data_IF_298172944069
#
_entry.id   IF_298172944069
#
_cell.length_a   1.000
_cell.length_b   1.000
_cell.length_c   1.000
_cell.angle_alpha   90.00
_cell.angle_beta   90.00
_cell.angle_gamma   90.00
#
_symmetry.space_group_name_H-M   'P 1'
#
loop_
_entity.id
_entity.type
_entity.pdbx_description
1 polymer ?
#
# COMPACT_ATOMS: atom_id res chain seq x y z
N UNK A 1 15.20 29.10 -56.34
CA UNK A 1 15.04 28.55 -55.49
C UNK A 1 14.98 29.36 -53.96
N UNK A 2 13.57 29.72 -53.45
CA UNK A 2 13.45 30.75 -52.83
C UNK A 2 14.53 30.70 -51.13
N UNK A 3 14.98 31.77 -50.27
CA UNK A 3 15.66 31.30 -49.48
C UNK A 3 14.76 30.59 -47.99
N UNK A 4 13.52 30.75 -48.28
CA UNK A 4 12.81 29.92 -47.18
C UNK A 4 12.75 28.61 -47.39
N UNK A 5 12.80 27.71 -48.81
CA UNK A 5 13.06 26.70 -48.77
C UNK A 5 14.29 26.06 -48.51
N UNK A 6 15.12 26.74 -48.57
CA UNK A 6 16.79 26.64 -48.45
C UNK A 6 16.77 26.09 -46.23
N UNK A 7 16.20 27.33 -46.34
CA UNK A 7 15.74 27.21 -44.69
C UNK A 7 15.01 25.92 -44.16
N UNK A 8 14.07 25.61 -44.34
CA UNK A 8 13.13 25.06 -43.89
C UNK A 8 13.79 22.96 -44.29
N UNK A 9 14.80 23.36 -45.79
CA UNK A 9 15.54 22.33 -45.60
C UNK A 9 16.77 21.84 -44.52
N UNK A 10 17.58 23.03 -44.37
CA UNK A 10 18.56 23.10 -42.88
C UNK A 10 17.65 22.42 -41.50
N UNK A 11 16.74 22.66 -41.41
CA UNK A 11 15.86 22.67 -39.94
C UNK A 11 15.73 21.15 -40.23
N UNK A 12 14.79 20.85 -41.06
CA UNK A 12 14.70 19.03 -41.42
C UNK A 12 15.43 18.18 -41.43
N UNK A 13 16.84 18.85 -42.23
CA UNK A 13 18.10 17.71 -41.87
C UNK A 13 18.64 18.08 -40.47
N UNK A 14 18.52 18.87 -39.42
CA UNK A 14 19.05 19.16 -38.05
C UNK A 14 18.14 18.26 -37.49
N UNK A 15 16.84 18.19 -37.66
CA UNK A 15 15.75 17.26 -36.74
C UNK A 15 16.13 15.95 -37.27
N UNK A 16 16.34 15.14 -38.56
CA UNK A 16 16.53 14.25 -38.49
C UNK A 16 18.09 14.11 -38.40
N UNK A 17 19.28 14.96 -38.01
CA UNK A 17 20.49 14.42 -37.30
C UNK A 17 19.99 14.46 -36.21
N UNK A 18 19.57 14.82 -35.37
CA UNK A 18 19.42 14.85 -33.84
C UNK A 18 18.53 13.82 -33.51
N UNK A 19 17.53 13.45 -34.44
CA UNK A 19 17.24 12.07 -33.99
C UNK A 19 18.05 10.54 -34.33
N UNK A 20 18.78 10.75 -35.21
CA UNK A 20 19.99 10.00 -35.39
C UNK A 20 20.87 9.78 -34.42
N UNK A 21 21.16 10.92 -34.00
CA UNK A 21 22.12 10.82 -32.19
C UNK A 21 21.46 10.06 -31.15
N UNK A 22 20.20 10.68 -31.24
CA UNK A 22 19.25 10.42 -30.17
C UNK A 22 19.26 8.42 -30.25
N UNK A 23 19.14 8.04 -31.26
CA UNK A 23 18.76 7.05 -31.35
C UNK A 23 20.40 6.11 -31.14
N UNK A 24 21.26 6.52 -31.65
CA UNK A 24 22.90 6.46 -31.75
C UNK A 24 22.78 5.71 -29.87
N UNK A 25 23.04 6.94 -28.86
CA UNK A 25 23.06 7.23 -27.65
C UNK A 25 22.41 6.24 -26.81
N UNK A 26 21.28 6.36 -27.23
CA UNK A 26 20.44 5.31 -26.54
C UNK A 26 20.37 3.72 -27.09
N UNK A 27 21.17 3.10 -28.32
CA UNK A 27 21.55 1.75 -28.23
C UNK A 27 22.79 1.65 -27.68
N UNK A 28 24.14 2.79 -27.43
CA UNK A 28 24.74 2.42 -26.70
C UNK A 28 24.62 2.57 -24.87
N UNK A 29 23.92 3.24 -24.62
CA UNK A 29 23.42 3.07 -23.24
C UNK A 29 23.02 1.72 -23.05
N UNK A 30 21.92 1.18 -23.95
CA UNK A 30 21.44 -0.27 -23.71
C UNK A 30 22.48 -1.63 -23.39
N UNK A 31 23.41 -1.02 -24.92
CA UNK A 31 24.32 -2.51 -24.79
C UNK A 31 25.79 -2.21 -23.78
N UNK A 32 25.56 -1.22 -22.92
CA UNK A 32 26.63 -0.85 -21.96
C UNK A 32 25.71 -1.75 -20.79
N UNK A 33 24.29 -1.50 -20.61
CA UNK A 33 23.49 -1.93 -19.77
C UNK A 33 23.68 -3.66 -19.65
N UNK A 34 23.26 -3.85 -20.61
CA UNK A 34 23.62 -5.61 -20.97
C UNK A 34 24.98 -6.32 -21.06
N UNK A 35 25.80 -5.81 -20.60
CA UNK A 35 27.13 -6.33 -20.37
C UNK A 35 27.94 -5.94 -19.18
N UNK A 36 27.02 -4.95 -18.32
CA UNK A 36 27.30 -4.91 -17.15
C UNK A 36 27.08 -6.25 -16.56
N UNK A 37 28.68 -7.03 -15.77
CA UNK A 37 28.98 -7.89 -15.62
C UNK A 37 28.08 -8.04 -14.05
N UNK A 38 27.50 -9.06 -14.17
CA UNK A 38 27.08 -10.22 -12.67
C UNK A 38 28.79 -10.71 -11.88
N UNK A 39 28.73 -9.88 -10.89
CA UNK A 39 29.33 -10.04 -10.05
C UNK A 39 28.99 -10.66 -9.11
N UNK A 40 29.03 -12.59 -9.18
CA UNK A 40 29.12 -13.22 -8.42
C UNK A 40 29.95 -12.40 -6.96
N UNK A 41 28.84 -12.40 -5.95
CA UNK A 41 29.14 -12.34 -4.36
C UNK A 41 29.20 -13.37 -4.22
N UNK A 42 30.51 -13.88 -3.85
CA UNK A 42 30.62 -15.47 -3.22
C UNK A 42 30.83 -15.14 -2.28
N UNK A 43 30.38 -14.43 -0.78
CA UNK A 43 30.39 -14.12 0.04
C UNK A 43 29.23 -15.14 1.17
N UNK A 44 29.94 -15.96 1.71
CA UNK A 44 29.22 -17.07 2.86
C UNK A 44 28.86 -16.09 4.05
N UNK A 45 27.06 -16.49 4.05
CA UNK A 45 26.65 -15.92 5.60
C UNK A 45 25.74 -17.05 5.58
N UNK A 46 25.85 -18.72 5.77
CA UNK A 46 25.23 -19.60 6.36
C UNK A 46 24.27 -18.80 7.27
N UNK A 47 22.55 -18.05 7.06
CA UNK A 47 22.38 -18.49 8.25
C UNK A 47 21.47 -19.53 8.10
N UNK A 48 21.79 -20.67 9.65
CA UNK A 48 21.08 -21.69 9.95
C UNK A 48 19.69 -21.57 9.23
N UNK A 49 19.13 -22.63 8.41
CA UNK A 49 17.95 -23.34 7.92
C UNK A 49 18.10 -24.34 8.96
N UNK A 50 17.38 -23.70 10.16
CA UNK A 50 16.82 -24.75 10.97
C UNK A 50 15.30 -25.26 10.80
N UNK A 51 15.08 -26.42 9.13
CA UNK A 51 14.30 -26.86 8.64
C UNK A 51 14.06 -28.02 9.36
N UNK A 52 13.75 -28.26 10.35
CA UNK A 52 13.14 -29.37 11.04
C UNK A 52 12.28 -29.88 9.58
N UNK A 53 12.86 -30.93 8.93
CA UNK A 53 11.92 -31.90 7.83
C UNK A 53 10.76 -32.99 9.34
N UNK A 54 9.88 -32.81 9.98
CA UNK A 54 9.10 -33.70 10.48
C UNK A 54 8.35 -34.54 9.54
N UNK A 55 8.82 -35.59 9.04
CA UNK A 55 8.26 -36.86 8.51
C UNK A 55 6.93 -37.26 8.63
N UNK A 56 6.00 -36.83 7.93
CA UNK A 56 4.28 -38.00 8.12
C UNK A 56 3.22 -37.69 9.53
N UNK A 57 2.14 -37.96 9.03
CA UNK A 57 1.43 -38.22 7.70
C UNK A 57 0.26 -37.23 7.76
N UNK A 58 -0.49 -37.08 6.92
CA UNK A 58 -1.86 -36.78 6.83
C UNK A 58 -2.98 -37.67 7.17
N UNK A 59 -4.36 -37.43 7.39
CA UNK A 59 -4.95 -35.91 7.38
C UNK A 59 -5.97 -35.16 8.89
N UNK A 60 -5.81 -34.18 9.06
CA UNK A 60 -7.21 -33.33 9.78
C UNK A 60 -6.98 -32.34 8.87
N UNK A 61 -8.45 -32.01 9.07
CA UNK A 61 -8.64 -30.28 8.15
C UNK A 61 -8.70 -28.68 8.67
N UNK A 62 -7.13 -29.31 9.83
CA UNK A 62 -6.85 -27.88 10.55
C UNK A 62 -5.75 -27.58 10.24
N UNK A 63 -6.03 -27.02 8.69
CA UNK A 63 -4.57 -26.09 8.48
C UNK A 63 -4.78 -24.95 8.56
N UNK A 64 -3.90 -24.62 9.81
CA UNK A 64 -3.45 -23.61 10.61
C UNK A 64 -2.49 -23.31 10.00
N UNK A 65 -2.34 -22.44 9.22
CA UNK A 65 -0.80 -21.93 8.54
C UNK A 65 -0.22 -21.38 9.98
N UNK A 66 1.50 -22.05 9.51
CA UNK A 66 2.43 -21.50 10.79
C UNK A 66 2.72 -20.54 10.51
N UNK A 67 2.00 -19.64 9.98
CA UNK A 67 2.70 -18.39 10.37
C UNK A 67 2.65 -17.57 11.98
N UNK A 68 3.88 -17.97 12.46
CA UNK A 68 4.92 -17.13 13.55
C UNK A 68 4.09 -15.65 13.89
N UNK A 69 3.50 -15.16 14.50
CA UNK A 69 2.49 -14.29 14.76
C UNK A 69 3.48 -13.72 16.23
N UNK A 70 4.34 -12.66 15.89
CA UNK A 70 5.52 -12.30 17.22
C UNK A 70 4.40 -11.89 17.97
N UNK A 71 5.16 -12.22 19.67
CA UNK A 71 4.01 -11.57 20.61
C UNK A 71 3.88 -10.02 20.78
N UNK A 72 4.32 -9.50 20.10
CA UNK A 72 4.45 -7.86 19.77
C UNK A 72 3.03 -7.94 19.20
N UNK A 73 2.13 -8.50 18.22
CA UNK A 73 1.51 -8.08 17.04
C UNK A 73 0.03 -9.16 18.32
N UNK A 74 -1.03 -8.58 17.69
CA UNK A 74 -2.55 -8.95 18.96
C UNK A 74 -3.19 -8.91 17.75
N UNK A 75 -4.06 -9.88 17.51
CA UNK A 75 -4.77 -10.54 17.08
C UNK A 75 -6.94 -9.91 16.97
N UNK A 76 -7.06 -9.17 15.95
CA UNK A 76 -8.57 -8.57 15.90
C UNK A 76 -9.00 -9.54 14.79
N UNK A 77 -10.23 -9.91 15.41
CA UNK A 77 -10.95 -10.40 13.96
C UNK A 77 -12.70 -10.40 14.39
N UNK A 78 -13.27 -10.07 13.07
CA UNK A 78 -14.74 -9.39 13.18
C UNK A 78 -15.11 -10.59 12.19
N UNK A 79 -16.61 -10.90 13.51
CA UNK A 79 -16.93 -12.39 12.62
C UNK A 79 -18.34 -11.83 11.61
N UNK A 80 -18.42 -10.41 11.86
CA UNK A 80 -19.98 -9.77 11.23
C UNK A 80 -19.57 -10.22 9.78
N UNK A 81 -17.94 -9.31 9.14
CA UNK A 81 -17.31 -9.18 7.98
C UNK A 81 -16.48 -10.17 7.54
N UNK A 82 -16.00 -11.08 8.29
CA UNK A 82 -15.40 -12.36 7.83
C UNK A 82 -14.16 -12.43 7.85
N UNK A 83 -13.54 -11.58 8.83
CA UNK A 83 -12.02 -10.64 8.49
C UNK A 83 -11.27 -11.04 9.80
N UNK A 84 -9.52 -11.45 9.73
CA UNK A 84 -9.37 -10.85 10.67
C UNK A 84 -7.89 -10.32 10.71
N UNK A 85 -7.22 -9.38 11.61
CA UNK A 85 -6.32 -8.39 11.43
C UNK A 85 -5.07 -8.84 12.76
N UNK A 86 -4.10 -8.57 12.22
CA UNK A 86 -3.06 -8.18 13.22
C UNK A 86 -3.00 -6.71 13.47
N UNK A 87 -2.57 -6.31 14.56
CA UNK A 87 -1.84 -5.04 15.15
C UNK A 87 -1.52 -4.94 16.40
N UNK A 88 -0.61 -3.88 16.07
CA UNK A 88 0.48 -3.21 17.57
C UNK A 88 -0.03 -4.08 18.78
N UNK A 89 0.74 -4.52 19.51
CA UNK A 89 0.51 -4.71 21.23
C UNK A 89 0.15 -4.02 21.83
N UNK A 90 0.44 -2.78 21.63
CA UNK A 90 0.36 -1.31 22.32
C UNK A 90 -0.85 -0.59 21.86
N UNK A 91 -1.67 -0.74 20.87
CA UNK A 91 -2.52 -0.21 20.66
C UNK A 91 -3.50 -0.84 20.96
N UNK A 92 -4.79 0.01 20.67
CA UNK A 92 -5.88 0.22 21.46
C UNK A 92 -6.78 -0.26 20.20
N UNK A 93 -7.69 -1.03 20.06
CA UNK A 93 -9.32 -1.26 19.08
C UNK A 93 -10.57 -1.29 19.56
N UNK A 94 -11.34 -1.52 18.77
CA UNK A 94 -12.82 -1.46 19.32
C UNK A 94 -13.19 -2.63 19.38
N UNK A 95 -14.70 -2.93 20.46
CA UNK A 95 -14.63 -4.39 20.54
C UNK A 95 -16.57 -3.95 21.04
N UNK A 96 -16.69 -2.40 20.56
CA UNK A 96 -18.37 -2.44 21.20
C UNK A 96 -19.41 -3.06 20.83
N UNK A 97 -19.53 -3.15 19.53
CA UNK A 97 -20.94 -3.60 18.42
C UNK A 97 -19.83 -4.50 17.36
N UNK A 98 -20.60 -5.83 16.99
CA UNK A 98 -19.96 -7.04 15.75
C UNK A 98 -19.85 -6.17 14.55
N UNK A 99 -20.16 -5.19 14.07
CA UNK A 99 -19.85 -4.36 13.18
C UNK A 99 -19.14 -3.05 13.32
N UNK A 100 -19.20 -3.25 14.55
CA UNK A 100 -17.77 -2.26 14.48
C UNK A 100 -16.11 -2.72 15.22
N UNK A 101 -15.98 -4.06 15.27
CA UNK A 101 -15.23 -4.52 16.22
C UNK A 101 -13.70 -4.61 14.83
N UNK A 102 -12.87 -4.23 15.41
CA UNK A 102 -11.86 -4.32 14.77
C UNK A 102 -11.96 -2.64 13.92
N UNK A 103 -12.54 -1.91 13.85
CA UNK A 103 -12.33 -1.03 12.86
C UNK A 103 -11.77 0.20 13.06
N UNK A 104 -11.41 0.37 14.37
CA UNK A 104 -10.25 1.61 14.68
C UNK A 104 -9.07 1.08 15.54
N UNK A 105 -8.18 1.81 15.28
CA UNK A 105 -6.92 1.36 16.16
C UNK A 105 -6.21 3.19 15.98
N UNK A 106 -5.96 2.70 17.58
CA UNK A 106 -4.78 3.86 18.16
C UNK A 106 -3.66 3.82 18.75
N UNK A 107 -2.92 4.34 19.12
CA UNK A 107 -1.21 4.03 20.38
C UNK A 107 -2.22 4.29 22.13
N UNK A 108 -3.46 5.25 22.08
CA UNK A 108 -3.95 5.92 23.19
C UNK A 108 -5.18 4.97 23.19
N UNK A 109 -5.88 5.39 24.38
CA UNK A 109 -7.52 4.76 24.79
C UNK A 109 -8.11 5.93 24.23
N UNK A 110 -9.03 5.26 23.57
CA UNK A 110 -10.66 5.98 22.87
C UNK A 110 -11.75 5.48 22.85
N UNK A 111 -12.66 6.66 22.99
CA UNK A 111 -15.00 6.09 22.93
C UNK A 111 -14.87 6.34 21.57
N UNK A 112 -15.34 5.39 20.85
CA UNK A 112 -15.97 5.75 19.46
C UNK A 112 -17.43 6.65 19.97
N UNK A 113 -17.24 7.63 19.27
CA UNK A 113 -18.24 8.73 19.25
C UNK A 113 -19.20 8.28 18.58
N UNK A 114 -20.76 8.60 18.88
CA UNK A 114 -22.01 8.51 17.99
C UNK A 114 -22.19 9.05 17.27
N UNK A 115 -21.60 9.83 16.48
CA UNK A 115 -21.33 10.35 14.96
C UNK A 115 -19.94 10.26 14.79
N UNK A 116 -19.50 9.56 13.97
CA UNK A 116 -18.00 9.66 13.09
C UNK A 116 -17.65 10.47 12.01
N UNK A 117 -18.14 11.75 12.16
CA UNK A 117 -18.10 13.28 11.49
C UNK A 117 -16.26 13.30 11.02
N UNK A 118 -15.19 12.60 12.22
CA UNK A 118 -13.74 12.94 12.12
C UNK A 118 -13.17 11.61 12.42
N UNK A 119 -11.81 12.03 11.60
CA UNK A 119 -11.06 10.79 11.67
C UNK A 119 -10.69 11.12 13.33
N UNK A 120 -11.03 10.46 14.36
CA UNK A 120 -10.62 10.32 15.70
C UNK A 120 -9.58 9.32 16.40
N UNK A 121 -9.45 8.38 15.36
CA UNK A 121 -8.29 7.42 15.43
C UNK A 121 -7.38 7.76 13.99
N UNK A 122 -5.92 7.03 14.58
CA UNK A 122 -5.01 7.49 13.60
C UNK A 122 -5.46 6.45 12.31
N UNK A 123 -6.10 5.24 12.45
CA UNK A 123 -5.66 4.31 11.58
C UNK A 123 -7.81 3.80 11.58
N UNK A 124 -8.02 3.39 10.37
CA UNK A 124 -9.46 2.94 10.30
C UNK A 124 -9.82 2.14 9.33
N UNK A 125 -10.59 1.06 9.42
CA UNK A 125 -10.74 -0.22 8.60
C UNK A 125 -12.29 0.26 8.24
N UNK A 126 -12.50 0.22 6.59
CA UNK A 126 -13.80 -0.07 6.40
C UNK A 126 -13.99 -1.35 5.19
N UNK A 127 -15.34 -1.38 5.36
CA UNK A 127 -15.80 -2.45 4.47
C UNK A 127 -16.24 -1.10 3.53
N UNK A 128 -15.94 -2.00 1.65
CA UNK A 128 -16.56 -1.76 0.89
C UNK A 128 -17.14 -2.42 -0.07
N UNK A 129 -18.62 -1.95 -0.06
CA UNK A 129 -19.53 -2.82 -1.46
C UNK A 129 -18.73 -3.33 -2.72
N UNK A 130 -19.01 -4.68 -2.92
CA UNK A 130 -18.27 -5.07 -4.09
C UNK A 130 -18.89 -3.88 -5.46
N UNK A 131 -20.19 -3.94 -5.52
CA UNK A 131 -20.47 -3.10 -6.39
C UNK A 131 -19.87 -1.43 -5.91
N UNK A 132 -19.47 -1.25 -5.34
CA UNK A 132 -19.02 0.19 -5.44
C UNK A 132 -17.52 0.46 -5.22
N UNK A 133 -16.60 -0.75 -5.31
CA UNK A 133 -15.43 -1.06 -5.51
C UNK A 133 -14.61 0.26 -6.49
N UNK A 134 -14.98 -0.02 -7.76
CA UNK A 134 -14.26 0.92 -8.95
C UNK A 134 -14.99 2.27 -8.47
N UNK A 135 -15.94 2.66 -8.15
CA UNK A 135 -15.93 3.83 -8.05
C UNK A 135 -15.17 4.71 -6.59
N UNK A 136 -14.95 3.50 -5.87
CA UNK A 136 -13.79 3.94 -4.48
C UNK A 136 -12.67 3.87 -4.76
N UNK A 137 -12.09 3.05 -5.76
CA UNK A 137 -11.11 3.00 -6.27
C UNK A 137 -10.34 4.24 -6.91
N UNK A 138 -11.41 5.37 -8.28
CA UNK A 138 -12.08 5.86 -8.41
C UNK A 138 -11.47 7.04 -7.70
N UNK A 139 -12.45 7.39 -6.62
CA UNK A 139 -12.17 8.21 -5.96
C UNK A 139 -10.69 8.18 -5.22
N UNK A 140 -10.39 7.53 -4.60
CA UNK A 140 -8.89 7.80 -3.95
C UNK A 140 -7.78 7.66 -5.25
N UNK A 141 -7.68 7.32 -6.28
CA UNK A 141 -6.47 6.97 -7.36
C UNK A 141 -6.63 8.56 -7.45
N UNK A 142 -7.80 9.58 -7.81
CA UNK A 142 -7.69 10.92 -8.36
C UNK A 142 -7.56 11.82 -6.97
N UNK A 143 -6.82 12.93 -7.47
CA UNK A 143 -7.28 14.26 -6.57
C UNK A 143 -8.52 14.54 -6.55
N UNK A 144 -8.96 15.10 -5.38
CA UNK A 144 -10.81 15.62 -4.85
C UNK A 144 -10.13 16.81 -4.38
N UNK A 145 -11.78 16.89 -3.69
CA UNK A 145 -11.67 18.55 -2.41
C UNK A 145 -11.18 18.19 -1.44
N UNK A 146 -10.59 16.73 -0.95
CA UNK A 146 -10.41 16.58 0.36
C UNK A 146 -8.57 15.99 0.05
N UNK A 147 -8.75 15.54 -1.01
CA UNK A 147 -6.90 14.47 -1.38
C UNK A 147 -6.36 14.98 -2.17
N UNK A 148 -4.76 15.64 -2.07
CA UNK A 148 -4.23 15.80 -3.16
C UNK A 148 -2.83 14.28 -3.21
N UNK A 149 -3.45 13.74 -4.35
CA UNK A 149 -2.96 12.24 -4.21
C UNK A 149 -1.31 12.20 -4.62
N UNK A 150 -0.27 11.44 -3.94
CA UNK A 150 0.83 12.11 -4.23
C UNK A 150 1.62 10.76 -5.26
N UNK A 151 0.41 9.96 -4.53
CA UNK A 151 1.67 8.39 -4.99
C UNK A 151 0.38 7.19 -5.46
N UNK A 152 0.23 6.47 -5.83
CA UNK A 152 -0.78 5.49 -6.07
C UNK A 152 0.23 3.82 -6.96
N UNK A 153 0.05 2.87 -6.18
CA UNK A 153 0.78 1.87 -6.90
C UNK A 153 -0.30 0.45 -6.40
N UNK A 154 0.04 -0.57 -7.36
CA UNK A 154 -0.55 -1.98 -6.70
C UNK A 154 1.11 -2.81 -5.78
N UNK A 155 0.45 -3.07 -4.92
CA UNK A 155 1.24 -4.27 -4.11
C UNK A 155 0.93 -5.19 -4.40
N UNK A 156 1.95 -6.54 -4.10
CA UNK A 156 1.30 -8.02 -3.62
C UNK A 156 2.03 -7.94 -2.31
N UNK A 157 0.89 -8.65 -1.60
CA UNK A 157 1.52 -8.87 -0.08
C UNK A 157 0.32 -10.19 0.57
N UNK A 158 1.47 -11.66 0.73
CA UNK A 158 0.90 -12.51 1.34
C UNK A 158 -0.45 -13.09 0.22
N UNK A 159 0.00 -13.43 -1.16
CA UNK A 159 -0.65 -13.43 -1.92
C UNK A 159 -1.71 -12.31 -2.97
N UNK A 160 -2.12 -11.65 -1.89
CA UNK A 160 -3.19 -10.05 -2.11
C UNK A 160 -2.68 -9.22 -2.93
N UNK A 161 -3.29 -9.05 -3.65
CA UNK A 161 -3.66 -7.11 -4.21
C UNK A 161 -4.15 -6.63 -3.63
N UNK A 162 -3.18 -5.48 -3.57
CA UNK A 162 -3.54 -4.04 -2.57
C UNK A 162 -3.28 -3.00 -3.39
N UNK A 163 -4.17 -1.91 -3.33
CA UNK A 163 -3.88 -0.51 -4.12
C UNK A 163 -3.56 0.36 -2.89
N UNK A 164 -2.13 0.76 -3.19
CA UNK A 164 -1.35 1.36 -2.02
C UNK A 164 -1.16 3.24 -2.70
N UNK A 165 -2.13 4.15 -2.12
CA UNK A 165 -2.45 5.13 -2.51
C UNK A 165 -1.92 6.03 -1.18
N UNK A 166 -1.01 6.88 -1.49
CA UNK A 166 -0.05 8.01 -0.74
C UNK A 166 -1.30 9.20 -1.16
N UNK A 167 -1.81 10.43 -0.37
CA UNK A 167 -1.96 11.74 -0.58
C UNK A 167 -1.83 12.21 0.58
N UNK A 168 -2.17 13.64 0.93
CA UNK A 168 -1.56 14.96 1.53
C UNK A 168 -3.34 15.32 1.81
N UNK A 169 -3.91 15.80 2.54
CA UNK A 169 -4.74 16.75 2.92
C UNK A 169 -5.08 18.05 2.53
N UNK A 170 -6.00 18.48 1.54
CA UNK A 170 -6.48 19.93 1.06
C UNK A 170 -6.49 20.74 2.17
N UNK A 171 -7.29 20.47 3.40
CA UNK A 171 -7.65 21.51 4.36
C UNK A 171 -9.26 21.58 4.08
N UNK A 172 -10.00 21.36 3.79
CA UNK A 172 -10.63 20.88 3.25
C UNK A 172 -11.90 19.77 4.14
N UNK A 173 -12.74 19.78 4.46
CA UNK A 173 -13.46 18.65 5.97
C UNK A 173 -12.37 19.32 7.43
N UNK A 174 -12.15 18.13 8.19
CA UNK A 174 -12.03 17.90 9.35
C UNK A 174 -10.49 17.66 9.54
N UNK A 175 -10.11 17.68 8.93
CA UNK A 175 -8.22 16.98 8.74
C UNK A 175 -7.61 18.45 8.39
N UNK A 176 -6.65 19.37 9.12
CA UNK A 176 -5.58 20.33 8.63
C UNK A 176 -5.05 19.48 7.35
N UNK A 177 -4.73 20.74 6.70
CA UNK A 177 -3.68 21.00 5.26
C UNK A 177 -2.63 19.89 5.21
N UNK A 178 -1.78 19.41 4.54
CA UNK A 178 -0.69 18.77 4.41
C UNK A 178 -0.49 17.90 5.73
N UNK A 179 -1.27 16.81 6.31
CA UNK A 179 -1.25 16.11 6.75
C UNK A 179 -1.00 14.82 6.19
N UNK A 180 -0.85 13.65 6.27
CA UNK A 180 -0.41 12.58 5.69
C UNK A 180 -1.59 11.52 5.74
N UNK A 181 -2.28 11.17 4.61
CA UNK A 181 -2.86 10.00 4.33
C UNK A 181 -2.17 8.70 3.62
N UNK A 182 -2.32 7.53 3.83
CA UNK A 182 -2.13 6.22 2.59
C UNK A 182 -3.81 5.58 3.15
N UNK A 183 -4.39 5.56 2.05
CA UNK A 183 -5.02 4.03 1.58
C UNK A 183 -4.62 2.89 1.00
N UNK A 184 -4.87 1.75 1.76
CA UNK A 184 -4.69 0.37 1.14
C UNK A 184 -5.89 0.01 0.83
N UNK A 185 -6.24 -0.32 -0.33
CA UNK A 185 -7.35 -0.94 -0.77
C UNK A 185 -7.32 -2.34 -0.98
N UNK A 186 -7.94 -3.15 -0.01
CA UNK A 186 -7.58 -4.79 -0.24
C UNK A 186 -8.71 -5.57 -0.91
N UNK A 187 -8.19 -6.21 -2.53
CA UNK A 187 -9.47 -6.87 -3.12
C UNK A 187 -10.01 -7.96 -2.32
N UNK A 188 -10.86 -7.99 -2.27
CA UNK A 188 -11.41 -9.39 -2.12
C UNK A 188 -13.06 -9.81 -2.93
N UNK A 189 -13.64 -10.71 -3.56
CA UNK A 189 -14.48 -10.85 -3.93
C UNK A 189 -15.19 -10.63 -3.74
N UNK A 190 -15.93 -10.51 -2.51
CA UNK A 190 -17.05 -10.13 -1.44
C UNK A 190 -17.25 -8.97 -1.16
N UNK A 191 -16.31 -9.00 -0.21
CA UNK A 191 -16.36 -7.55 0.83
C UNK A 191 -15.15 -7.10 0.79
N UNK A 192 -14.21 -6.50 -0.70
CA UNK A 192 -13.27 -5.44 -0.24
C UNK A 192 -13.21 -4.68 0.69
N UNK A 193 -11.71 -4.56 1.34
CA UNK A 193 -11.09 -3.70 2.25
C UNK A 193 -10.64 -2.38 2.00
N UNK A 194 -11.14 -1.44 2.72
CA UNK A 194 -10.05 0.46 2.94
C UNK A 194 -9.42 0.12 4.22
N UNK A 195 -8.22 0.27 4.38
CA UNK A 195 -7.67 0.17 5.34
C UNK A 195 -6.83 1.38 5.23
N UNK A 196 -7.37 2.54 6.09
CA UNK A 196 -6.60 4.00 6.13
C UNK A 196 -6.25 4.30 7.01
N UNK A 197 -5.21 5.35 6.80
CA UNK A 197 -4.04 5.99 8.09
C UNK A 197 -4.48 7.39 7.52
N UNK A 198 -4.54 7.94 8.56
CA UNK A 198 -4.68 9.95 8.61
C UNK A 198 -3.41 10.35 9.69
N UNK A 199 -2.80 10.79 9.16
CA UNK A 199 -2.14 11.63 10.34
C UNK A 199 -3.17 12.26 11.44
N UNK A 200 -2.98 12.63 12.61
CA UNK A 200 -3.49 13.44 13.84
C UNK A 200 -2.96 14.56 14.72
N UNK A 201 -1.40 14.63 14.27
CA UNK A 201 -0.85 15.28 14.80
C UNK A 201 0.73 15.52 13.82
N UNK A 202 1.45 17.36 14.22
CA UNK A 202 2.50 17.21 13.51
C UNK A 202 3.59 16.69 13.85
N UNK A 203 3.56 16.20 15.01
CA UNK A 203 5.15 15.41 15.40
C UNK A 203 5.11 14.06 15.42
N UNK A 204 3.87 13.41 14.50
CA UNK A 204 3.25 11.89 14.40
C UNK A 204 5.12 11.40 13.70
N UNK A 205 5.69 10.07 14.11
CA UNK A 205 5.95 9.27 13.42
C UNK A 205 5.51 9.36 12.30
N UNK A 206 4.71 9.62 11.44
CA UNK A 206 4.61 8.78 9.99
C UNK A 206 4.65 7.66 9.29
N UNK A 207 6.25 8.04 9.35
CA UNK A 207 6.63 6.52 8.33
C UNK A 207 6.64 5.08 9.13
N UNK A 208 7.21 5.43 10.45
CA UNK A 208 6.85 4.05 11.65
C UNK A 208 5.62 3.87 11.74
N UNK A 209 4.46 4.30 11.22
CA UNK A 209 2.73 4.28 11.51
C UNK A 209 2.26 3.81 9.89
N UNK A 210 2.93 4.36 8.97
CA UNK A 210 2.55 3.50 7.62
C UNK A 210 3.26 2.45 7.35
N UNK A 211 4.51 2.14 8.07
CA UNK A 211 4.94 0.64 8.08
C UNK A 211 4.32 -0.21 8.61
N UNK A 212 3.76 0.47 10.02
CA UNK A 212 2.57 -0.36 10.67
C UNK A 212 1.57 -0.96 10.26
N UNK A 213 0.80 0.03 9.60
CA UNK A 213 -0.49 -0.22 8.65
C UNK A 213 -0.12 -1.09 7.72
N UNK A 214 0.93 -0.78 6.79
CA UNK A 214 1.70 -2.30 5.84
C UNK A 214 1.42 -3.17 6.20
N UNK A 215 1.89 -3.69 7.62
CA UNK A 215 2.42 -4.71 8.40
C UNK A 215 0.69 -5.43 8.31
N UNK A 216 -0.24 -4.91 9.14
CA UNK A 216 -1.83 -4.61 9.50
C UNK A 216 -2.41 -5.56 8.37
N UNK A 217 -2.15 -4.78 7.24
CA UNK A 217 -2.69 -5.04 5.49
C UNK A 217 -2.45 -6.57 5.00
N UNK A 218 -0.81 -6.48 5.42
CA UNK A 218 -0.77 -7.90 5.22
C UNK A 218 -0.85 -9.34 5.99
N UNK A 219 -1.11 -8.57 7.31
CA UNK A 219 -1.39 -9.78 8.07
C UNK A 219 -3.09 -10.31 8.06
N UNK A 220 -4.10 -9.63 7.16
CA UNK A 220 -5.68 -9.63 7.00
C UNK A 220 -5.55 -10.97 6.35
N UNK A 221 -6.81 -11.41 6.95
CA UNK A 221 -7.15 -12.93 6.49
C UNK A 221 -8.77 -12.94 6.40
N UNK A 222 -8.95 -13.20 5.75
CA UNK A 222 -10.49 -13.42 5.22
C UNK A 222 -11.17 -14.69 5.51
N UNK A 223 -12.11 -15.10 6.06
CA UNK A 223 -13.09 -16.52 6.40
C UNK A 223 -14.36 -16.69 6.22
#
# INVERSE_FOLDING_TARGET
MTLKKIQEITKASLFLLVLALYGAISFFVGKVAANGTTTDVKGASAVASSRGFIENPLPSSDFQSPEIIPSAIKLCSNMYFGFEIGYESDWFTTYNTEDQKCTFFAPYAFVVPYFVDKDFTPVNLGIIEADDWLSTLMFYENPNDFYNVTSSENIEMNGKLIKKIEARTTGEGTTPRGFSIMHLLVFDGEKPIRLSYTQLDENENVDEIKSLVLNMAGSLKYF
#
